data_IF_038989782407
#
_entry.id   IF_038989782407
#
_cell.length_a   1.000
_cell.length_b   1.000
_cell.length_c   1.000
_cell.angle_alpha   90.00
_cell.angle_beta   90.00
_cell.angle_gamma   90.00
#
_symmetry.space_group_name_H-M   'P 1'
#
loop_
_entity.id
_entity.type
_entity.pdbx_description
1 polymer ?
#
# COMPACT_ATOMS: atom_id res chain seq x y z
N UNK A 1 23.71 -17.44 29.75
CA UNK A 1 22.48 -17.41 28.69
C UNK A 1 21.91 -16.12 28.50
N UNK A 2 22.31 -15.67 27.83
CA UNK A 2 21.64 -13.43 27.67
C UNK A 2 20.23 -14.18 27.44
N UNK A 3 19.51 -13.80 28.62
CA UNK A 3 18.51 -12.93 28.97
C UNK A 3 18.37 -11.48 28.75
N UNK A 4 18.66 -10.74 28.27
CA UNK A 4 18.97 -9.60 27.63
C UNK A 4 17.98 -9.23 26.34
N UNK A 5 17.26 -9.68 25.88
CA UNK A 5 16.94 -9.80 24.55
C UNK A 5 15.44 -8.55 24.60
N UNK A 6 14.90 -9.20 26.03
CA UNK A 6 13.78 -8.09 26.25
C UNK A 6 13.98 -6.93 26.69
N UNK A 7 14.98 -6.70 26.91
CA UNK A 7 14.90 -5.64 28.07
C UNK A 7 15.92 -4.22 26.52
N UNK A 8 16.09 -4.98 25.26
CA UNK A 8 17.02 -4.19 24.22
C UNK A 8 15.90 -4.21 23.09
N UNK A 9 14.81 -4.63 23.12
CA UNK A 9 13.58 -3.95 21.86
C UNK A 9 13.07 -3.15 21.93
N UNK A 10 13.41 -2.36 20.78
CA UNK A 10 12.96 -1.62 20.19
C UNK A 10 11.45 -1.27 19.53
N UNK A 11 10.66 -0.51 19.74
CA UNK A 11 9.31 -0.52 18.54
C UNK A 11 9.98 0.15 17.28
N UNK A 12 9.32 -0.48 15.79
CA UNK A 12 9.62 -0.12 14.83
C UNK A 12 8.20 -0.58 13.86
N UNK A 13 7.38 0.44 13.32
CA UNK A 13 6.85 0.62 12.40
C UNK A 13 7.48 0.51 11.03
N UNK A 14 6.58 -0.17 10.20
CA UNK A 14 7.04 -0.04 9.08
C UNK A 14 6.03 -0.60 7.90
N UNK A 15 6.29 -0.26 6.59
CA UNK A 15 5.22 -0.50 5.27
C UNK A 15 5.67 -1.46 4.66
N UNK A 16 5.52 -2.26 4.29
CA UNK A 16 6.38 -3.30 2.58
C UNK A 16 5.55 -3.92 1.81
N UNK A 17 6.00 -3.46 1.05
CA UNK A 17 5.57 -4.91 -0.27
C UNK A 17 6.22 -6.30 -0.57
N UNK A 18 5.60 -7.05 -0.79
CA UNK A 18 6.82 -8.93 -0.74
C UNK A 18 5.86 -9.42 -2.13
N UNK A 19 6.50 -10.54 -2.47
CA UNK A 19 6.01 -11.47 -2.82
C UNK A 19 5.95 -12.44 -1.81
N UNK A 20 5.05 -13.28 -2.19
CA UNK A 20 4.73 -14.77 -1.47
C UNK A 20 4.45 -15.99 -1.93
N UNK A 21 4.90 -17.37 -1.64
CA UNK A 21 4.59 -18.53 -1.90
C UNK A 21 4.16 -18.86 -0.18
N UNK A 22 2.61 -19.54 -1.08
CA UNK A 22 3.19 -20.60 0.22
C UNK A 22 3.80 -22.08 0.48
N UNK A 23 4.19 -22.24 2.05
CA UNK A 23 5.29 -22.87 1.86
C UNK A 23 5.65 -23.70 3.26
N UNK A 24 5.12 -24.46 3.86
CA UNK A 24 5.57 -25.40 5.48
C UNK A 24 6.99 -24.90 5.71
N UNK A 25 6.90 -24.72 7.00
CA UNK A 25 8.20 -24.83 7.96
C UNK A 25 9.89 -25.32 7.28
N UNK A 26 8.98 -26.95 7.14
CA UNK A 26 10.13 -27.95 6.65
C UNK A 26 9.94 -27.50 5.57
N UNK A 27 9.36 -27.68 4.15
CA UNK A 27 9.58 -27.45 3.09
C UNK A 27 10.58 -26.45 2.81
N UNK A 28 10.34 -25.04 3.54
CA UNK A 28 11.24 -23.82 3.28
C UNK A 28 12.66 -24.17 3.64
N UNK A 29 12.99 -24.87 5.01
CA UNK A 29 14.51 -25.20 5.74
C UNK A 29 14.63 -26.20 4.31
N UNK A 30 13.80 -27.29 3.95
CA UNK A 30 14.83 -28.05 2.53
C UNK A 30 14.96 -27.40 1.12
N UNK A 31 14.12 -26.21 1.00
CA UNK A 31 14.37 -25.59 0.04
C UNK A 31 16.02 -24.59 0.27
N UNK A 32 15.70 -24.38 1.68
CA UNK A 32 17.37 -23.57 1.87
C UNK A 32 18.27 -24.63 1.72
N UNK A 33 18.22 -25.88 2.11
CA UNK A 33 19.05 -26.45 2.46
C UNK A 33 19.52 -27.10 3.98
N UNK A 34 18.84 -26.67 4.86
CA UNK A 34 19.33 -26.40 5.81
C UNK A 34 18.48 -27.75 6.71
N UNK A 35 18.83 -28.15 8.36
CA UNK A 35 18.29 -28.65 8.69
C UNK A 35 17.34 -27.93 9.47
N UNK A 36 16.21 -28.51 9.81
CA UNK A 36 14.93 -28.06 10.94
C UNK A 36 15.76 -28.17 12.26
N UNK A 37 15.30 -26.90 12.91
CA UNK A 37 15.77 -27.86 14.47
C UNK A 37 14.61 -28.46 14.87
N UNK A 38 14.99 -29.33 16.19
CA UNK A 38 14.12 -30.41 16.37
C UNK A 38 13.09 -30.13 17.02
N UNK A 39 13.13 -28.75 17.76
CA UNK A 39 11.53 -28.39 18.23
C UNK A 39 11.11 -27.54 17.50
N UNK A 40 11.14 -27.46 16.26
CA UNK A 40 10.45 -27.10 15.33
C UNK A 40 9.48 -28.19 14.53
N UNK A 41 8.04 -27.27 14.16
CA UNK A 41 7.36 -28.56 13.40
C UNK A 41 7.16 -28.33 12.39
N UNK A 42 7.62 -28.79 11.40
CA UNK A 42 8.25 -29.08 9.72
C UNK A 42 6.69 -29.03 8.91
N UNK A 43 5.77 -29.39 9.57
CA UNK A 43 4.35 -29.24 9.28
C UNK A 43 3.70 -27.51 9.25
N UNK A 44 4.13 -27.22 10.35
CA UNK A 44 3.83 -25.52 10.21
C UNK A 44 3.60 -25.19 8.92
N UNK A 45 2.43 -24.22 9.35
CA UNK A 45 1.78 -23.41 7.75
C UNK A 45 2.46 -22.43 7.76
N UNK A 46 3.13 -21.77 6.58
CA UNK A 46 3.16 -20.61 6.51
C UNK A 46 3.71 -20.28 5.25
N UNK A 47 4.71 -19.21 4.48
CA UNK A 47 4.73 -18.59 3.96
C UNK A 47 6.36 -18.27 3.49
N UNK A 48 6.82 -18.47 2.39
CA UNK A 48 8.19 -18.00 1.70
C UNK A 48 7.90 -16.49 1.37
N UNK A 49 8.79 -15.78 2.09
CA UNK A 49 8.13 -14.11 1.69
C UNK A 49 9.71 -13.80 0.99
N UNK A 50 9.48 -12.81 -0.23
CA UNK A 50 10.51 -12.05 -0.84
C UNK A 50 10.27 -10.55 -0.52
N UNK A 51 11.12 -9.82 -0.47
CA UNK A 51 11.09 -8.46 -0.02
C UNK A 51 11.66 -7.70 -1.48
N UNK A 52 10.90 -6.76 -1.52
CA UNK A 52 10.88 -6.48 -3.40
C UNK A 52 11.75 -5.22 -3.09
N UNK A 53 11.79 -4.13 -1.94
CA UNK A 53 11.76 -3.21 -1.49
C UNK A 53 13.97 -2.82 -1.88
N UNK A 54 14.37 -3.38 -2.49
CA UNK A 54 15.82 -3.74 -2.16
C UNK A 54 16.61 -4.67 -1.28
N UNK A 55 17.96 -4.28 -0.79
CA UNK A 55 18.52 -5.22 0.07
C UNK A 55 19.47 -6.15 -1.05
N UNK A 56 20.30 -7.24 0.16
CA UNK A 56 21.12 -7.82 -0.49
C UNK A 56 20.28 -9.43 -0.39
N UNK A 57 20.02 -10.18 -1.51
CA UNK A 57 19.55 -11.23 -1.24
C UNK A 57 20.34 -12.33 -0.40
N UNK A 58 19.72 -13.11 0.30
CA UNK A 58 20.25 -14.04 1.07
C UNK A 58 20.56 -15.60 0.16
N UNK A 59 19.78 -15.57 -1.00
CA UNK A 59 19.11 -17.10 -1.49
C UNK A 59 19.67 -16.50 -3.13
N UNK A 60 21.13 -17.51 -3.58
CA UNK A 60 20.75 -16.97 -5.16
C UNK A 60 19.93 -16.91 -6.42
N UNK A 61 18.83 -17.78 -5.98
CA UNK A 61 17.64 -18.05 -6.80
C UNK A 61 16.82 -17.19 -6.71
N UNK A 62 16.95 -15.86 -5.75
CA UNK A 62 15.88 -14.92 -5.31
C UNK A 62 16.63 -14.06 -5.58
N UNK A 63 15.78 -12.67 -6.47
CA UNK A 63 16.37 -11.17 -6.56
C UNK A 63 16.30 -10.26 -4.78
N UNK A 64 15.55 -10.59 -4.41
CA UNK A 64 15.18 -9.81 -2.91
C UNK A 64 16.13 -10.83 -1.71
N UNK A 65 15.98 -10.38 -0.48
CA UNK A 65 15.86 -11.55 0.74
C UNK A 65 15.16 -12.24 0.56
N UNK A 66 15.04 -13.70 1.09
CA UNK A 66 14.10 -14.20 1.49
C UNK A 66 14.25 -14.57 2.98
N UNK A 67 12.87 -14.96 3.15
CA UNK A 67 12.42 -15.39 4.76
C UNK A 67 10.97 -16.13 4.80
N UNK A 68 11.29 -17.36 5.91
CA UNK A 68 9.79 -17.67 5.99
C UNK A 68 9.21 -16.88 7.46
N UNK A 69 7.73 -17.07 7.05
CA UNK A 69 6.49 -16.30 8.13
C UNK A 69 5.70 -17.24 8.93
N UNK A 70 5.43 -17.27 9.87
CA UNK A 70 4.27 -18.11 10.43
C UNK A 70 2.67 -17.51 9.46
N UNK A 71 2.03 -18.13 8.80
CA UNK A 71 0.87 -18.51 8.33
C UNK A 71 -0.02 -16.96 9.03
N UNK A 72 -0.17 -17.17 10.38
CA UNK A 72 -0.83 -16.14 11.21
C UNK A 72 -0.08 -14.71 10.86
N UNK A 73 1.12 -14.30 11.13
CA UNK A 73 1.91 -13.79 11.28
C UNK A 73 2.07 -12.86 9.68
N UNK A 74 1.99 -14.18 8.70
CA UNK A 74 1.85 -13.34 7.44
C UNK A 74 0.67 -12.66 7.11
N UNK A 75 -0.20 -13.27 7.31
CA UNK A 75 -1.48 -13.05 7.10
C UNK A 75 -2.26 -11.64 7.61
N UNK A 76 -1.46 -11.45 8.92
CA UNK A 76 -2.43 -10.49 9.58
C UNK A 76 -1.37 -8.95 9.11
N UNK A 77 -0.01 -8.89 8.58
CA UNK A 77 1.09 -7.84 8.31
C UNK A 77 1.13 -8.20 6.77
N UNK A 78 0.62 -8.76 5.82
CA UNK A 78 0.38 -8.48 4.59
C UNK A 78 -0.77 -9.12 3.71
N UNK A 79 -1.73 -7.87 3.22
CA UNK A 79 -2.89 -8.21 2.42
C UNK A 79 -2.58 -8.86 0.99
N UNK A 80 -3.25 -9.90 0.57
CA UNK A 80 -3.28 -10.27 -1.08
C UNK A 80 -3.32 -8.73 -1.61
N UNK A 81 -2.88 -8.60 -2.87
CA UNK A 81 -2.80 -7.57 -3.92
C UNK A 81 -3.79 -7.97 -4.38
N UNK A 82 -4.91 -8.89 -4.22
CA UNK A 82 -6.08 -8.92 -4.79
C UNK A 82 -7.38 -9.12 -3.74
N UNK A 83 -7.24 -7.98 -2.95
CA UNK A 83 -8.52 -7.36 -1.98
C UNK A 83 -8.32 -5.77 -2.67
N UNK A 84 -9.47 -5.98 -3.82
CA UNK A 84 -9.86 -4.53 -3.91
C UNK A 84 -10.72 -4.30 -3.12
N UNK A 85 -10.87 -4.57 -1.70
CA UNK A 85 -11.74 -4.28 -0.73
C UNK A 85 -11.37 -4.20 0.44
N UNK A 86 -11.99 -3.36 1.82
CA UNK A 86 -11.41 -3.43 2.72
C UNK A 86 -10.23 -3.22 3.55
N UNK A 87 -10.20 -2.22 2.57
CA UNK A 87 -8.66 -1.08 2.83
C UNK A 87 -8.64 -0.40 3.50
N UNK A 88 -7.65 -0.31 4.07
CA UNK A 88 -7.45 1.40 5.00
C UNK A 88 -7.12 2.23 4.26
N UNK A 89 -7.47 3.45 5.21
CA UNK A 89 -6.84 4.79 3.76
C UNK A 89 -5.65 4.86 3.54
N UNK A 90 -4.68 4.55 4.19
CA UNK A 90 -3.60 4.30 4.07
C UNK A 90 -2.90 3.46 2.91
N UNK A 91 -3.61 2.14 2.46
CA UNK A 91 -3.67 1.44 1.70
C UNK A 91 -4.65 1.76 0.09
N UNK A 92 -5.69 2.60 0.12
CA UNK A 92 -6.30 3.43 -0.73
C UNK A 92 -5.44 4.14 -1.48
N UNK A 93 -4.17 5.11 -0.73
CA UNK A 93 -3.36 6.06 -1.22
C UNK A 93 -2.55 5.70 -1.84
N UNK A 94 -2.09 4.27 -1.01
CA UNK A 94 -1.17 3.25 -2.17
C UNK A 94 -1.84 3.19 -3.68
N UNK A 95 -2.82 2.38 -3.70
CA UNK A 95 -3.89 2.77 -4.54
C UNK A 95 -3.98 3.80 -5.72
N UNK A 96 -4.35 4.86 -5.61
CA UNK A 96 -4.15 6.47 -5.96
C UNK A 96 -2.88 6.17 -6.61
N UNK A 97 -1.75 6.48 -5.69
CA UNK A 97 -0.48 7.09 -6.52
C UNK A 97 -0.05 5.78 -7.78
N UNK A 98 -0.55 4.40 -7.70
CA UNK A 98 -0.63 3.65 -9.18
C UNK A 98 -1.71 4.05 -10.02
N UNK A 99 -2.91 5.11 -9.81
CA UNK A 99 -3.29 5.72 -10.56
C UNK A 99 -5.21 4.70 -10.57
N UNK A 100 -4.91 3.98 -9.50
CA UNK A 100 -6.25 3.77 -9.41
C UNK A 100 -7.71 4.75 -8.92
N UNK A 101 -8.42 4.25 -9.32
CA UNK A 101 -9.46 4.84 -8.50
C UNK A 101 -10.49 4.38 -7.53
N UNK A 102 -10.30 5.14 -6.25
CA UNK A 102 -10.96 4.46 -5.42
C UNK A 102 -11.96 5.19 -4.68
N UNK A 103 -12.84 4.32 -4.18
CA UNK A 103 -14.13 4.38 -3.02
C UNK A 103 -14.11 3.98 -1.54
N UNK A 104 -15.05 4.60 -0.83
CA UNK A 104 -15.54 3.66 -0.05
C UNK A 104 -16.92 2.58 -0.19
N UNK A 105 -17.07 1.37 0.18
CA UNK A 105 -18.45 0.85 -0.10
C UNK A 105 -19.26 1.63 0.30
N UNK A 106 -19.70 2.27 1.24
CA UNK A 106 -21.13 3.40 1.81
C UNK A 106 -21.14 4.05 0.92
N UNK A 107 -20.13 4.91 -0.14
CA UNK A 107 -20.21 5.63 -1.17
C UNK A 107 -20.83 5.26 -2.47
N UNK A 108 -20.68 4.27 -2.59
CA UNK A 108 -21.30 2.78 -4.00
C UNK A 108 -22.57 2.41 -3.90
N UNK A 109 -23.54 3.51 -3.48
CA UNK A 109 -25.21 3.86 -3.76
C UNK A 109 -24.89 4.98 -4.32
N UNK A 110 -24.21 5.66 -4.90
CA UNK A 110 -23.82 7.38 -4.57
C UNK A 110 -23.04 7.79 -5.44
N UNK A 111 -22.53 6.37 -6.64
CA UNK A 111 -21.30 6.43 -7.53
C UNK A 111 -20.39 7.96 -7.47
N UNK A 112 -19.81 7.73 -6.15
CA UNK A 112 -19.06 8.59 -6.13
C UNK A 112 -17.01 8.03 -5.78
N UNK A 113 -16.72 8.49 -6.13
CA UNK A 113 -14.97 8.03 -5.80
C UNK A 113 -14.08 8.84 -5.88
N UNK A 114 -12.65 8.68 -5.63
CA UNK A 114 -11.63 9.91 -5.88
C UNK A 114 -10.61 9.06 -6.48
N UNK A 115 -9.17 10.05 -6.78
CA UNK A 115 -8.48 9.83 -7.68
C UNK A 115 -7.30 10.89 -7.45
N UNK A 116 -5.66 10.47 -7.74
CA UNK A 116 -4.85 11.26 -7.61
C UNK A 116 -4.56 12.59 -9.04
N UNK A 117 -4.83 13.73 -9.08
CA UNK A 117 -4.26 14.31 -10.36
C UNK A 117 -2.85 14.46 -10.25
N UNK A 118 -1.78 13.92 -10.97
CA UNK A 118 -0.58 14.45 -10.91
C UNK A 118 -0.59 15.86 -10.86
N UNK A 119 0.44 16.58 -10.54
CA UNK A 119 0.55 17.77 -10.68
C UNK A 119 1.39 18.21 -11.86
N UNK A 120 1.29 18.99 -12.75
CA UNK A 120 1.64 19.81 -13.74
C UNK A 120 1.91 20.97 -14.03
N UNK A 121 3.01 21.81 -14.78
CA UNK A 121 3.21 23.26 -14.81
C UNK A 121 2.02 23.37 -16.25
N UNK A 122 1.37 24.77 -15.91
CA UNK A 122 0.27 25.48 -17.29
C UNK A 122 1.37 26.23 -17.62
N UNK A 123 1.77 25.92 -18.98
CA UNK A 123 3.01 27.21 -19.72
C UNK A 123 2.60 28.28 -20.10
N UNK A 124 1.06 27.81 -20.34
CA UNK A 124 -0.14 29.23 -20.81
C UNK A 124 -1.07 29.28 -20.19
N UNK A 125 -1.69 30.08 -19.74
CA UNK A 125 -2.58 30.23 -19.32
C UNK A 125 -4.37 30.97 -20.21
N UNK A 126 -5.38 29.92 -19.74
CA UNK A 126 -5.56 30.25 -21.37
C UNK A 126 -7.06 31.56 -20.65
N UNK A 127 -6.70 32.84 -21.67
CA UNK A 127 -7.36 34.04 -21.91
C UNK A 127 -8.56 33.51 -20.98
N UNK A 128 -9.18 35.11 -20.00
CA UNK A 128 -10.18 34.66 -18.77
C UNK A 128 -10.26 33.59 -17.82
N UNK A 129 -9.13 32.64 -18.13
CA UNK A 129 -9.05 31.99 -16.84
C UNK A 129 -9.31 32.32 -15.28
N UNK A 130 -9.82 31.37 -14.41
CA UNK A 130 -9.64 32.19 -13.17
C UNK A 130 -8.14 32.67 -12.60
N UNK A 131 -7.49 31.76 -13.16
CA UNK A 131 -6.11 32.08 -12.48
C UNK A 131 -5.71 33.17 -13.27
N UNK A 132 -5.94 33.55 -14.63
CA UNK A 132 -5.68 34.76 -15.22
C UNK A 132 -5.95 36.44 -14.53
N UNK A 133 -7.77 36.09 -13.90
CA UNK A 133 -8.50 36.70 -13.32
C UNK A 133 -7.67 37.09 -11.83
N UNK A 134 -7.46 36.14 -11.43
CA UNK A 134 -6.95 36.41 -9.94
C UNK A 134 -5.30 37.04 -10.12
N UNK A 135 -4.46 37.16 -11.28
CA UNK A 135 -3.53 37.87 -11.49
C UNK A 135 -2.02 37.05 -11.94
N UNK A 136 -2.49 35.51 -11.79
CA UNK A 136 -1.46 34.55 -11.82
C UNK A 136 -0.55 34.77 -13.17
N UNK A 137 0.45 34.96 -13.46
CA UNK A 137 1.14 34.80 -14.76
C UNK A 137 1.98 33.36 -14.86
N UNK A 138 1.94 32.95 -16.14
CA UNK A 138 2.27 31.36 -16.35
C UNK A 138 3.73 31.76 -16.58
N UNK A 139 3.93 30.57 -16.43
CA UNK A 139 4.14 29.56 -15.71
C UNK A 139 3.47 29.35 -14.48
N UNK A 140 2.27 28.52 -13.99
CA UNK A 140 1.78 28.07 -13.29
C UNK A 140 2.27 26.81 -12.67
N UNK A 141 2.80 26.49 -11.35
CA UNK A 141 2.54 25.02 -11.03
C UNK A 141 1.41 24.46 -10.56
N UNK A 142 0.81 23.97 -10.88
CA UNK A 142 -0.13 23.09 -10.07
C UNK A 142 0.03 21.76 -9.78
N UNK A 143 0.36 22.01 -7.80
CA UNK A 143 0.68 20.88 -7.37
C UNK A 143 -0.59 19.43 -7.14
N UNK A 144 0.39 18.27 -7.20
CA UNK A 144 -0.75 17.22 -7.25
C UNK A 144 -1.78 17.33 -6.16
N UNK A 145 -2.74 16.81 -6.60
CA UNK A 145 -3.95 16.86 -5.71
C UNK A 145 -4.81 15.61 -5.57
N UNK A 146 -5.59 15.12 -5.04
CA UNK A 146 -6.73 14.30 -4.70
C UNK A 146 -7.91 14.91 -5.24
N UNK A 147 -8.78 14.59 -6.17
CA UNK A 147 -10.29 14.92 -6.95
C UNK A 147 -10.87 13.88 -6.49
N UNK A 148 -12.59 14.40 -6.12
CA UNK A 148 -13.65 13.94 -6.06
C UNK A 148 -14.58 14.08 -6.67
N UNK A 149 -15.43 12.87 -7.40
CA UNK A 149 -16.28 12.82 -8.17
C UNK A 149 -17.57 12.90 -6.78
N UNK A 150 -18.36 13.83 -7.00
CA UNK A 150 -19.68 13.59 -5.94
C UNK A 150 -20.41 13.36 -6.45
N UNK A 151 -21.96 12.72 -5.61
CA UNK A 151 -22.80 11.94 -5.92
C UNK A 151 -23.47 12.60 -6.62
N UNK A 152 -23.78 13.95 -7.13
CA UNK A 152 -24.37 14.98 -8.43
C UNK A 152 -23.42 15.01 -9.81
N UNK A 153 -22.11 14.27 -9.62
CA UNK A 153 -21.12 13.84 -10.68
C UNK A 153 -20.65 15.25 -10.94
N UNK A 154 -20.55 16.33 -10.17
CA UNK A 154 -19.39 17.24 -10.17
C UNK A 154 -17.99 16.38 -9.75
N UNK A 155 -17.23 17.09 -10.02
CA UNK A 155 -15.75 17.68 -10.12
C UNK A 155 -15.29 17.78 -8.38
N UNK A 156 -15.00 17.57 -7.40
CA UNK A 156 -14.70 18.56 -6.53
C UNK A 156 -13.27 18.60 -6.45
N UNK A 157 -12.24 19.61 -6.85
CA UNK A 157 -10.69 19.71 -6.76
C UNK A 157 -10.38 19.69 -5.58
N UNK A 158 -9.63 19.37 -5.24
CA UNK A 158 -8.65 19.25 -4.15
C UNK A 158 -9.70 18.60 -2.89
N UNK A 159 -10.29 17.67 -3.31
CA UNK A 159 -10.80 16.97 -1.92
C UNK A 159 -9.79 16.83 -0.98
N UNK A 160 -10.69 16.73 0.42
CA UNK A 160 -10.38 16.73 1.25
C UNK A 160 -10.94 15.71 2.16
N UNK A 161 -10.10 14.50 2.34
CA UNK A 161 -10.12 13.81 3.37
C UNK A 161 -10.55 14.00 5.01
N UNK A 162 -11.81 14.15 5.18
CA UNK A 162 -12.28 13.79 6.77
C UNK A 162 -11.89 13.13 7.52
N UNK A 163 -11.52 13.14 8.99
CA UNK A 163 -11.21 12.31 9.80
C UNK A 163 -12.38 10.83 9.75
N UNK A 164 -13.28 10.96 9.46
CA UNK A 164 -14.50 9.76 9.03
C UNK A 164 -13.57 9.17 8.01
N UNK A 165 -12.74 10.09 7.02
CA UNK A 165 -12.59 8.92 5.82
C UNK A 165 -11.15 8.27 5.81
N UNK A 166 -10.32 9.17 6.57
CA UNK A 166 -8.99 8.25 7.04
C UNK A 166 -9.07 7.64 7.89
N UNK A 167 -9.76 7.57 8.93
CA UNK A 167 -9.96 6.45 9.92
C UNK A 167 -10.58 5.05 9.02
N UNK A 168 -11.47 5.83 8.07
CA UNK A 168 -12.14 4.57 7.38
C UNK A 168 -11.13 2.74 6.88
N UNK A 169 -11.69 1.78 6.96
CA UNK A 169 -11.42 0.58 6.53
C UNK A 169 -12.04 -0.12 5.45
N UNK A 170 -13.15 0.27 4.99
CA UNK A 170 -14.09 0.19 4.00
C UNK A 170 -13.77 0.51 2.69
N UNK A 171 -12.46 1.27 2.51
CA UNK A 171 -12.09 1.35 0.91
C UNK A 171 -11.51 0.49 0.06
N UNK A 172 -12.64 0.99 -1.33
CA UNK A 172 -12.33 -0.12 -2.30
C UNK A 172 -11.82 0.48 -3.70
N UNK A 173 -10.87 -0.63 -4.65
CA UNK A 173 -10.22 -0.25 -5.97
C UNK A 173 -11.63 -0.34 -6.72
N UNK A 174 -12.04 0.66 -7.90
CA UNK A 174 -12.90 0.20 -8.75
C UNK A 174 -12.00 0.00 -10.03
N UNK A 175 -12.87 -1.21 -10.47
CA UNK A 175 -12.46 -1.30 -11.76
C UNK A 175 -12.27 -0.20 -13.13
#
# INVERSE_FOLDING_TARGET
MKKLLALSLCAYVGTKSVLAATMTRGEYNEYRGWQIPENEDPSEQGYLVEYVDGGKPNDERHAGYISWSPRDVFERSYKPPKLSSNLTFGEALEYLKKGARVARQGWNGKGMWVILTKGRVVENLEPNSFYEKCGFEAPVTICSHIDMKAADGSMVVGWLASQTDMLAEDWIVLD
#
